data_IF_585831728324
#
_entry.id   IF_585831728324
#
_cell.length_a   1.000
_cell.length_b   1.000
_cell.length_c   1.000
_cell.angle_alpha   90.00
_cell.angle_beta   90.00
_cell.angle_gamma   90.00
#
_symmetry.space_group_name_H-M   'P 1'
#
loop_
_entity.id
_entity.type
_entity.pdbx_description
1 polymer ?
#
# COMPACT_ATOMS: atom_id res chain seq x y z
N UNK A 1 37.03 -8.19 -78.64
CA UNK A 1 35.88 -9.15 -79.18
C UNK A 1 34.75 -8.85 -79.14
N UNK A 2 34.04 -8.90 -80.30
CA UNK A 2 32.33 -8.47 -80.36
C UNK A 2 31.84 -9.03 -78.72
N UNK A 3 30.67 -8.46 -78.59
CA UNK A 3 29.69 -8.69 -77.11
C UNK A 3 29.11 -10.39 -77.23
N UNK A 4 28.83 -10.75 -78.39
CA UNK A 4 28.87 -11.93 -78.80
C UNK A 4 30.34 -12.91 -78.59
N UNK A 5 31.20 -13.23 -78.93
CA UNK A 5 32.34 -13.78 -78.53
C UNK A 5 32.61 -13.60 -77.11
N UNK A 6 32.69 -12.70 -76.02
CA UNK A 6 32.79 -12.15 -74.88
C UNK A 6 32.05 -13.11 -73.86
N UNK A 7 30.28 -13.51 -74.62
CA UNK A 7 29.66 -14.22 -73.32
C UNK A 7 29.55 -15.37 -74.28
N UNK A 8 29.86 -15.89 -75.27
CA UNK A 8 30.15 -17.10 -75.41
C UNK A 8 31.75 -17.96 -74.90
N UNK A 9 32.48 -17.26 -75.26
CA UNK A 9 33.85 -17.11 -74.18
C UNK A 9 33.50 -17.55 -72.71
N UNK A 10 33.08 -16.74 -72.16
CA UNK A 10 32.38 -16.83 -70.43
C UNK A 10 31.85 -18.18 -70.68
N UNK A 11 30.32 -18.21 -71.14
CA UNK A 11 29.81 -19.71 -71.17
C UNK A 11 30.50 -20.84 -71.39
N UNK A 12 31.47 -20.49 -72.33
CA UNK A 12 32.74 -22.11 -72.52
C UNK A 12 33.59 -21.82 -71.48
N UNK A 13 34.13 -21.07 -70.34
CA UNK A 13 34.73 -21.12 -69.49
C UNK A 13 34.01 -21.46 -68.28
N UNK A 14 32.76 -21.08 -68.22
CA UNK A 14 32.31 -21.64 -66.76
C UNK A 14 31.27 -23.18 -67.40
N UNK A 15 31.41 -23.55 -68.26
CA UNK A 15 30.96 -24.97 -68.36
C UNK A 15 32.59 -25.59 -68.23
N UNK A 16 33.39 -25.16 -68.61
CA UNK A 16 34.95 -25.84 -68.26
C UNK A 16 35.16 -25.88 -66.74
N UNK A 17 33.94 -25.04 -65.65
CA UNK A 17 35.14 -24.85 -64.59
C UNK A 17 35.62 -23.96 -63.74
N UNK A 18 36.35 -22.98 -65.20
CA UNK A 18 37.63 -22.47 -64.74
C UNK A 18 36.69 -20.86 -64.49
N UNK A 19 36.02 -20.53 -63.12
CA UNK A 19 35.42 -19.82 -62.59
C UNK A 19 35.77 -18.31 -62.43
N UNK A 20 37.64 -18.04 -62.65
CA UNK A 20 37.83 -16.88 -62.45
C UNK A 20 38.45 -16.36 -64.21
N UNK A 21 38.20 -17.10 -65.29
CA UNK A 21 38.23 -16.89 -66.58
C UNK A 21 36.75 -16.15 -67.30
N UNK A 22 35.79 -17.16 -66.81
CA UNK A 22 34.21 -16.70 -67.51
C UNK A 22 34.10 -15.56 -66.19
N UNK A 23 34.47 -15.08 -65.09
CA UNK A 23 34.29 -14.47 -64.49
C UNK A 23 34.93 -12.61 -65.06
N UNK A 24 36.01 -13.04 -64.99
CA UNK A 24 37.07 -12.02 -66.02
C UNK A 24 36.04 -11.39 -67.42
N UNK A 25 35.66 -12.67 -68.53
CA UNK A 25 35.02 -12.50 -69.72
C UNK A 25 33.70 -11.55 -69.33
N UNK A 26 32.86 -12.13 -68.34
CA UNK A 26 31.77 -11.81 -68.35
C UNK A 26 31.66 -10.32 -67.56
N UNK A 27 32.67 -9.90 -66.59
CA UNK A 27 32.59 -8.57 -66.03
C UNK A 27 33.03 -7.38 -67.10
N UNK A 28 33.79 -7.92 -67.91
CA UNK A 28 34.64 -7.52 -69.37
C UNK A 28 33.36 -6.79 -70.04
N UNK A 29 32.57 -8.06 -69.95
CA UNK A 29 31.25 -7.58 -71.31
C UNK A 29 30.05 -6.82 -70.84
N UNK A 30 29.77 -6.80 -69.25
CA UNK A 30 29.17 -6.17 -68.68
C UNK A 30 29.86 -4.29 -68.90
N UNK A 31 31.24 -4.09 -69.10
CA UNK A 31 31.45 -2.72 -69.23
C UNK A 31 31.98 -2.36 -71.01
N UNK A 32 31.33 -3.28 -71.85
CA UNK A 32 31.16 -2.66 -73.15
C UNK A 32 29.90 -2.08 -73.39
N UNK A 33 30.11 -0.86 -74.68
CA UNK A 33 29.41 -0.28 -75.16
C UNK A 33 28.40 -1.10 -76.18
N UNK A 34 27.00 -1.13 -75.92
CA UNK A 34 26.20 -1.40 -76.77
C UNK A 34 25.35 -2.60 -75.88
N UNK A 35 25.53 -3.19 -74.95
CA UNK A 35 25.21 -4.16 -73.94
C UNK A 35 23.65 -3.67 -74.16
N UNK A 36 22.81 -4.40 -74.86
CA UNK A 36 20.94 -4.76 -74.40
C UNK A 36 20.78 -5.22 -73.04
N UNK A 37 19.48 -4.68 -72.68
CA UNK A 37 19.02 -5.18 -70.95
C UNK A 37 19.05 -6.52 -70.85
N UNK A 38 18.91 -7.38 -71.83
CA UNK A 38 18.41 -9.03 -72.09
C UNK A 38 20.07 -9.32 -71.57
N UNK A 39 21.27 -9.03 -72.67
CA UNK A 39 21.93 -9.59 -72.50
C UNK A 39 23.14 -9.08 -71.81
N UNK A 40 22.70 -8.08 -70.80
CA UNK A 40 22.84 -7.84 -69.10
C UNK A 40 22.34 -8.73 -68.24
N UNK A 41 21.14 -8.91 -68.68
CA UNK A 41 20.63 -9.88 -67.01
C UNK A 41 20.76 -11.32 -67.18
N UNK A 42 21.17 -11.70 -68.75
CA UNK A 42 21.81 -13.30 -68.77
C UNK A 42 23.29 -13.47 -68.02
N UNK A 43 24.04 -12.20 -68.74
CA UNK A 43 25.53 -11.98 -67.66
C UNK A 43 25.55 -11.98 -66.39
N UNK A 44 24.87 -11.05 -66.35
CA UNK A 44 24.39 -10.51 -64.76
C UNK A 44 24.05 -11.86 -63.54
N UNK A 45 22.76 -13.03 -64.39
CA UNK A 45 22.60 -13.64 -63.83
C UNK A 45 23.75 -14.89 -63.57
N UNK A 46 24.65 -15.18 -64.81
CA UNK A 46 25.45 -16.23 -64.80
C UNK A 46 26.32 -15.62 -63.97
N UNK A 47 26.95 -14.50 -63.44
CA UNK A 47 28.24 -14.08 -62.75
C UNK A 47 26.99 -14.49 -60.94
N UNK A 48 26.03 -14.11 -60.82
CA UNK A 48 25.24 -14.43 -59.75
C UNK A 48 25.79 -16.09 -59.51
N UNK A 49 25.66 -16.90 -60.20
CA UNK A 49 25.55 -18.03 -60.83
C UNK A 49 27.13 -18.74 -60.30
N UNK A 50 28.02 -18.22 -60.83
CA UNK A 50 29.62 -18.46 -60.44
C UNK A 50 29.59 -18.08 -59.20
N UNK A 51 29.50 -16.38 -58.89
CA UNK A 51 30.04 -16.44 -57.24
C UNK A 51 29.09 -16.98 -56.25
N UNK A 52 28.32 -17.49 -56.53
CA UNK A 52 27.34 -18.60 -55.83
C UNK A 52 28.43 -19.93 -55.68
N UNK A 53 28.41 -20.57 -56.75
CA UNK A 53 29.46 -21.96 -56.20
C UNK A 53 31.33 -21.78 -56.41
N UNK A 54 31.33 -20.30 -56.09
CA UNK A 54 32.68 -19.93 -55.62
C UNK A 54 32.43 -19.35 -53.81
N UNK A 55 31.36 -19.85 -53.48
CA UNK A 55 30.91 -19.18 -52.09
C UNK A 55 30.82 -17.72 -51.56
N UNK A 56 31.16 -16.60 -52.68
CA UNK A 56 30.72 -15.33 -53.15
C UNK A 56 29.10 -14.76 -52.54
N UNK A 57 28.92 -15.29 -51.49
CA UNK A 57 27.78 -15.30 -51.46
C UNK A 57 26.70 -13.69 -51.33
N UNK A 58 27.64 -12.54 -50.98
CA UNK A 58 27.18 -11.10 -51.12
C UNK A 58 27.51 -10.84 -52.60
N UNK A 59 28.27 -11.60 -53.38
CA UNK A 59 28.66 -10.89 -54.99
C UNK A 59 27.42 -11.81 -56.01
N UNK A 60 27.04 -12.83 -55.42
CA UNK A 60 26.09 -13.84 -55.89
C UNK A 60 24.86 -12.90 -55.90
N UNK A 61 24.14 -12.52 -54.80
CA UNK A 61 23.12 -11.35 -54.02
C UNK A 61 23.18 -10.28 -54.92
N UNK A 62 23.89 -9.61 -55.01
CA UNK A 62 24.33 -8.00 -56.33
C UNK A 62 23.98 -8.49 -57.69
N UNK A 63 24.96 -9.51 -58.11
CA UNK A 63 25.06 -9.81 -59.43
C UNK A 63 23.02 -10.63 -59.71
N UNK A 64 22.76 -11.06 -59.07
CA UNK A 64 21.30 -11.49 -59.13
C UNK A 64 20.55 -10.62 -58.96
N UNK A 65 20.34 -9.48 -58.06
CA UNK A 65 19.74 -8.83 -57.68
C UNK A 65 19.59 -8.14 -59.20
N UNK A 66 21.05 -7.76 -60.01
CA UNK A 66 21.45 -7.02 -60.90
C UNK A 66 20.66 -7.62 -62.29
N UNK A 67 20.43 -8.99 -62.34
CA UNK A 67 20.02 -9.37 -63.32
C UNK A 67 18.39 -9.66 -63.34
N UNK A 68 17.76 -9.38 -62.34
CA UNK A 68 15.93 -9.24 -61.73
C UNK A 68 15.77 -7.48 -62.21
N UNK A 69 16.56 -6.82 -62.04
CA UNK A 69 16.11 -5.21 -62.09
C UNK A 69 16.45 -5.50 -63.95
N UNK A 70 17.23 -5.86 -64.55
CA UNK A 70 17.56 -5.84 -66.10
C UNK A 70 16.33 -6.86 -67.27
N UNK A 71 16.15 -7.43 -65.81
CA UNK A 71 14.58 -8.59 -66.82
C UNK A 71 13.48 -7.75 -66.35
N UNK A 72 13.32 -7.06 -65.66
CA UNK A 72 12.30 -6.08 -65.01
C UNK A 72 12.34 -5.03 -66.18
N UNK A 73 13.58 -4.12 -66.62
CA UNK A 73 13.38 -3.27 -67.69
C UNK A 73 13.49 -3.71 -69.18
N UNK A 74 14.08 -4.65 -69.52
CA UNK A 74 13.61 -5.69 -70.40
C UNK A 74 12.70 -5.97 -71.09
N UNK A 75 11.21 -6.08 -69.82
CA UNK A 75 10.39 -7.14 -69.65
C UNK A 75 10.19 -8.24 -70.31
N UNK A 76 11.23 -9.18 -70.23
CA UNK A 76 11.50 -10.27 -70.52
C UNK A 76 10.88 -11.03 -69.34
N UNK A 77 10.18 -10.43 -68.41
CA UNK A 77 10.16 -11.05 -66.99
C UNK A 77 10.55 -12.81 -66.76
N UNK A 78 12.24 -12.57 -67.23
CA UNK A 78 12.23 -13.94 -66.64
C UNK A 78 12.27 -14.53 -64.96
N UNK A 79 11.35 -15.39 -64.75
CA UNK A 79 10.93 -15.41 -63.16
C UNK A 79 11.99 -16.16 -62.61
N UNK A 80 13.15 -17.00 -63.63
CA UNK A 80 14.49 -17.63 -63.35
C UNK A 80 14.85 -16.77 -62.16
N UNK A 81 15.81 -15.37 -62.58
CA UNK A 81 16.43 -14.80 -61.39
C UNK A 81 16.09 -14.27 -60.57
N UNK A 82 14.77 -13.84 -60.57
CA UNK A 82 13.92 -13.77 -59.03
C UNK A 82 13.90 -14.62 -58.06
N UNK A 83 13.52 -15.82 -58.74
CA UNK A 83 13.71 -17.30 -57.95
C UNK A 83 15.12 -17.58 -57.49
N UNK A 84 15.56 -17.17 -58.13
CA UNK A 84 17.24 -17.94 -57.85
C UNK A 84 17.69 -16.71 -56.65
N UNK A 85 17.21 -14.89 -56.68
CA UNK A 85 17.32 -14.54 -55.63
C UNK A 85 16.63 -14.52 -54.47
N UNK A 86 15.26 -14.90 -54.71
CA UNK A 86 14.35 -15.77 -53.56
C UNK A 86 15.05 -16.48 -52.74
N UNK A 87 15.68 -17.82 -53.39
CA UNK A 87 16.59 -18.49 -52.35
C UNK A 87 17.86 -18.27 -52.03
N UNK A 88 18.13 -17.11 -52.68
CA UNK A 88 19.44 -17.28 -52.37
C UNK A 88 19.23 -15.89 -50.93
N UNK A 89 18.75 -15.47 -50.61
CA UNK A 89 17.84 -14.83 -49.46
C UNK A 89 17.49 -15.47 -48.42
N UNK A 90 16.78 -16.63 -48.41
CA UNK A 90 16.20 -17.94 -48.18
C UNK A 90 17.49 -18.36 -47.25
N UNK A 91 18.49 -18.88 -47.85
CA UNK A 91 19.60 -19.56 -47.52
C UNK A 91 20.40 -18.74 -46.58
N UNK A 92 20.43 -17.21 -47.17
CA UNK A 92 21.17 -16.52 -45.76
C UNK A 92 19.93 -15.76 -44.79
N UNK A 93 18.95 -16.74 -44.55
CA UNK A 93 18.25 -15.99 -43.38
C UNK A 93 17.00 -14.99 -43.20
N UNK A 94 16.60 -13.82 -44.68
CA UNK A 94 16.63 -12.81 -45.06
C UNK A 94 14.55 -13.72 -45.59
N UNK A 95 14.62 -14.06 -44.64
CA UNK A 95 12.81 -15.00 -45.06
C UNK A 95 11.51 -13.58 -45.59
N UNK A 96 12.18 -12.85 -45.28
CA UNK A 96 10.54 -11.69 -45.66
C UNK A 96 10.97 -11.30 -47.01
N UNK A 97 12.10 -11.12 -47.23
CA UNK A 97 12.34 -10.33 -48.72
C UNK A 97 12.29 -11.98 -49.57
N UNK A 98 13.18 -13.42 -49.10
CA UNK A 98 12.82 -14.05 -49.89
C UNK A 98 10.81 -14.64 -50.29
N UNK A 99 10.42 -14.44 -48.95
CA UNK A 99 8.66 -14.87 -49.47
C UNK A 99 8.64 -13.73 -50.78
N UNK A 100 8.55 -12.59 -50.42
CA UNK A 100 7.75 -11.13 -51.12
C UNK A 100 8.52 -11.43 -52.52
N UNK A 101 9.44 -11.94 -53.44
CA UNK A 101 10.10 -12.31 -53.81
C UNK A 101 9.72 -13.92 -54.82
N UNK A 102 9.67 -14.60 -53.88
CA UNK A 102 9.11 -15.71 -54.60
C UNK A 102 7.96 -15.88 -55.27
N UNK A 103 6.75 -14.86 -54.39
CA UNK A 103 5.00 -14.97 -54.87
C UNK A 103 5.53 -14.08 -55.89
N UNK A 104 5.92 -12.84 -55.97
CA UNK A 104 6.56 -12.18 -57.27
C UNK A 104 6.98 -13.11 -58.51
N UNK A 105 7.47 -13.80 -58.10
CA UNK A 105 7.99 -14.74 -59.06
C UNK A 105 6.67 -16.10 -59.62
N UNK A 106 6.18 -16.41 -58.40
CA UNK A 106 5.39 -17.03 -58.85
C UNK A 106 3.63 -16.70 -59.30
N UNK A 107 3.77 -14.88 -59.20
CA UNK A 107 2.28 -14.27 -60.37
C UNK A 107 2.99 -13.63 -61.62
N UNK A 108 4.39 -13.69 -61.62
CA UNK A 108 4.72 -13.56 -63.00
C UNK A 108 4.50 -15.03 -63.80
N UNK A 109 4.87 -16.05 -63.54
CA UNK A 109 4.52 -17.12 -64.24
C UNK A 109 3.39 -17.47 -63.83
N UNK A 110 2.47 -17.17 -63.19
CA UNK A 110 0.69 -16.99 -63.59
C UNK A 110 0.83 -15.96 -64.64
N UNK A 111 0.87 -15.05 -65.26
CA UNK A 111 0.79 -14.07 -65.88
C UNK A 111 0.84 -14.47 -67.20
N UNK A 112 2.13 -15.21 -67.15
CA UNK A 112 2.65 -15.51 -68.37
C UNK A 112 2.24 -16.50 -68.86
N UNK A 113 1.25 -17.61 -68.15
CA UNK A 113 1.19 -19.19 -68.18
C UNK A 113 2.34 -20.11 -68.66
N UNK A 114 3.63 -19.70 -67.70
CA UNK A 114 4.64 -20.60 -68.09
C UNK A 114 4.55 -22.18 -67.18
N UNK A 115 3.92 -23.09 -67.63
CA UNK A 115 3.93 -24.00 -66.71
C UNK A 115 5.16 -24.69 -66.08
N UNK A 116 6.22 -24.73 -66.94
CA UNK A 116 7.70 -25.19 -65.96
C UNK A 116 8.22 -23.73 -65.26
N UNK A 117 8.00 -22.68 -65.07
CA UNK A 117 8.41 -21.95 -63.89
C UNK A 117 7.23 -21.61 -62.71
N UNK A 118 5.93 -21.86 -63.17
CA UNK A 118 5.32 -22.35 -61.93
C UNK A 118 5.50 -24.10 -61.08
N UNK A 119 5.78 -25.09 -61.81
CA UNK A 119 6.42 -26.12 -60.83
C UNK A 119 7.91 -25.94 -60.25
N UNK A 120 8.85 -25.25 -61.13
CA UNK A 120 10.21 -24.51 -59.98
C UNK A 120 10.03 -23.77 -58.93
N UNK A 121 8.51 -22.69 -58.98
CA UNK A 121 8.76 -21.86 -57.91
C UNK A 121 7.57 -22.47 -57.18
N UNK A 122 6.53 -23.60 -57.34
CA UNK A 122 5.59 -24.46 -56.35
C UNK A 122 6.69 -25.11 -55.57
N UNK A 123 8.11 -25.69 -56.08
CA UNK A 123 8.68 -27.03 -54.82
C UNK A 123 9.11 -26.27 -53.90
N UNK A 124 9.46 -24.52 -53.87
CA UNK A 124 10.23 -23.77 -52.99
C UNK A 124 9.56 -22.87 -52.32
N UNK A 125 8.31 -22.60 -52.64
CA UNK A 125 7.48 -21.39 -52.45
C UNK A 125 6.45 -21.86 -50.83
N UNK A 126 6.23 -22.78 -50.56
CA UNK A 126 5.64 -23.57 -49.17
C UNK A 126 6.70 -23.11 -48.33
N UNK A 127 7.93 -23.75 -48.75
CA UNK A 127 9.18 -24.33 -47.79
C UNK A 127 9.05 -22.68 -47.30
N UNK A 128 9.91 -21.74 -47.83
CA UNK A 128 9.58 -20.06 -47.11
C UNK A 128 8.73 -19.48 -46.61
N UNK A 129 7.18 -20.24 -46.97
CA UNK A 129 5.63 -19.60 -46.03
C UNK A 129 5.87 -20.30 -44.86
N UNK A 130 6.32 -21.77 -44.82
CA UNK A 130 5.91 -22.38 -43.34
C UNK A 130 7.20 -21.56 -42.87
N UNK A 131 8.28 -21.79 -42.90
CA UNK A 131 9.29 -21.25 -42.22
C UNK A 131 8.93 -19.60 -41.06
N UNK A 132 8.42 -18.68 -42.54
CA UNK A 132 8.01 -17.19 -42.12
C UNK A 132 6.93 -17.46 -41.44
N UNK A 133 5.87 -18.22 -41.29
CA UNK A 133 4.74 -18.73 -40.32
C UNK A 133 5.34 -19.19 -38.89
N UNK A 134 6.19 -20.34 -39.30
CA UNK A 134 6.33 -20.18 -37.66
C UNK A 134 7.14 -19.50 -37.17
N UNK A 135 8.40 -18.60 -37.51
CA UNK A 135 8.65 -17.50 -37.11
C UNK A 135 7.89 -16.06 -36.22
N UNK A 136 6.82 -15.86 -37.02
CA UNK A 136 5.38 -15.25 -36.76
C UNK A 136 5.08 -15.66 -35.29
N UNK A 137 4.50 -17.05 -35.57
CA UNK A 137 4.10 -17.73 -34.99
C UNK A 137 4.30 -17.74 -33.52
N UNK A 138 5.99 -18.33 -33.61
CA UNK A 138 6.80 -17.76 -32.82
C UNK A 138 6.68 -16.48 -31.51
N UNK A 139 6.82 -15.70 -32.35
CA UNK A 139 6.92 -14.46 -31.51
C UNK A 139 6.00 -13.98 -31.06
N UNK A 140 4.72 -14.26 -31.31
CA UNK A 140 3.35 -14.32 -30.92
C UNK A 140 3.08 -14.68 -29.59
N UNK A 141 3.68 -16.02 -29.53
CA UNK A 141 3.35 -16.71 -28.38
C UNK A 141 4.12 -16.46 -27.41
N UNK A 142 5.10 -15.68 -27.30
CA UNK A 142 6.21 -14.71 -26.47
C UNK A 142 5.48 -13.55 -26.21
N UNK A 143 4.73 -12.91 -27.27
CA UNK A 143 4.02 -11.88 -26.47
C UNK A 143 2.43 -12.05 -25.70
N UNK A 144 2.03 -13.39 -26.15
CA UNK A 144 0.89 -13.34 -25.28
C UNK A 144 1.19 -14.31 -23.53
N UNK A 145 2.50 -14.82 -23.70
CA UNK A 145 3.16 -15.14 -22.30
C UNK A 145 3.11 -14.18 -21.80
N UNK A 146 4.14 -13.40 -22.25
CA UNK A 146 4.60 -11.99 -21.89
C UNK A 146 3.01 -10.95 -21.19
N UNK A 147 2.75 -11.08 -22.12
CA UNK A 147 1.15 -10.01 -21.65
C UNK A 147 0.31 -10.81 -20.18
N UNK A 148 0.17 -12.31 -20.52
CA UNK A 148 -0.56 -12.59 -19.28
C UNK A 148 0.34 -12.58 -18.08
N UNK A 149 1.52 -13.04 -18.16
CA UNK A 149 2.59 -12.14 -17.05
C UNK A 149 2.50 -10.87 -16.41
N UNK A 150 2.21 -9.90 -17.42
CA UNK A 150 1.94 -8.62 -16.53
C UNK A 150 0.57 -8.48 -16.21
N UNK A 151 -0.19 -9.21 -16.84
CA UNK A 151 -2.00 -9.07 -16.39
C UNK A 151 -1.74 -9.63 -14.94
N UNK A 152 -1.30 -10.70 -14.58
CA UNK A 152 -1.27 -11.47 -13.48
C UNK A 152 -0.85 -10.74 -12.44
N UNK A 153 0.76 -10.00 -12.52
CA UNK A 153 1.25 -9.21 -11.75
C UNK A 153 0.42 -7.94 -11.07
N UNK A 154 -0.90 -7.09 -12.10
CA UNK A 154 -1.43 -6.23 -11.79
C UNK A 154 -2.92 -6.82 -10.85
N UNK A 155 -3.10 -7.87 -11.68
CA UNK A 155 -3.87 -8.61 -10.56
C UNK A 155 -3.47 -8.57 -8.87
N UNK A 156 -2.75 -9.32 -8.95
CA UNK A 156 -1.62 -9.74 -7.65
C UNK A 156 -1.13 -8.27 -6.58
N UNK A 157 -0.73 -7.36 -7.87
CA UNK A 157 -0.87 -5.79 -7.02
C UNK A 157 -2.13 -5.04 -6.54
N UNK A 158 -3.21 -5.46 -7.35
CA UNK A 158 -4.71 -4.77 -7.12
C UNK A 158 -5.39 -5.45 -5.81
N UNK A 159 -5.04 -6.49 -5.76
CA UNK A 159 -5.46 -7.30 -4.74
C UNK A 159 -4.57 -6.96 -3.27
N UNK A 160 -2.98 -7.25 -3.21
CA UNK A 160 -2.53 -6.42 -2.05
C UNK A 160 -2.91 -4.79 -1.83
N UNK A 161 -3.04 -3.88 -2.31
CA UNK A 161 -3.62 -2.68 -2.22
C UNK A 161 -5.04 -2.85 -1.33
N UNK A 162 -5.86 -3.77 -2.42
CA UNK A 162 -7.16 -3.94 -1.00
C UNK A 162 -6.95 -4.07 -0.27
N UNK A 163 -5.77 -5.44 0.03
CA UNK A 163 -5.79 -5.67 1.61
C UNK A 163 -5.45 -4.74 2.60
N UNK A 164 -4.14 -3.49 2.23
CA UNK A 164 -3.24 -2.84 2.84
C UNK A 164 -4.33 -2.00 2.80
N UNK A 165 -5.44 -1.50 1.80
CA UNK A 165 -6.30 -0.36 2.68
C UNK A 165 -7.51 -0.49 3.57
N UNK A 166 -7.99 -1.91 3.48
CA UNK A 166 -8.79 -2.92 4.77
C UNK A 166 -8.33 -3.23 5.65
N UNK A 167 -6.90 -2.97 6.24
CA UNK A 167 -5.89 -3.52 7.12
C UNK A 167 -5.39 -1.58 7.58
N UNK A 168 -5.63 -1.07 6.77
CA UNK A 168 -4.99 0.40 7.85
C UNK A 168 -6.29 1.34 8.30
N UNK A 169 -7.44 0.85 7.86
CA UNK A 169 -9.36 1.30 8.06
C UNK A 169 -9.57 0.51 9.66
N UNK A 170 -9.00 -0.59 9.18
CA UNK A 170 -9.11 -1.51 10.75
C UNK A 170 -7.94 -0.65 11.90
N UNK A 171 -6.96 -0.06 11.14
CA UNK A 171 -5.87 0.00 12.67
C UNK A 171 -6.34 1.50 12.69
N UNK A 172 -7.12 2.58 12.12
CA UNK A 172 -7.09 3.78 12.25
C UNK A 172 -8.49 3.28 13.50
N UNK A 173 -9.54 2.72 13.27
CA UNK A 173 -10.16 2.43 14.46
C UNK A 173 -10.42 1.88 15.39
N UNK A 174 -9.51 0.96 15.75
CA UNK A 174 -8.39 0.46 16.65
C UNK A 174 -7.45 1.29 17.43
N UNK A 175 -6.71 1.91 16.64
CA UNK A 175 -6.18 3.02 17.32
C UNK A 175 -7.20 4.14 18.02
N UNK A 176 -8.13 4.62 17.15
CA UNK A 176 -9.32 5.69 17.87
C UNK A 176 -9.81 5.07 19.20
N UNK A 177 -9.95 4.02 19.18
CA UNK A 177 -10.90 3.28 20.28
C UNK A 177 -9.71 3.03 21.39
N UNK A 178 -8.41 2.63 21.37
CA UNK A 178 -7.82 2.73 22.53
C UNK A 178 -7.41 3.83 23.14
N UNK A 179 -7.49 5.47 22.24
CA UNK A 179 -6.91 6.39 22.53
C UNK A 179 -8.46 6.94 23.53
N UNK A 180 -9.08 6.32 23.26
CA UNK A 180 -10.61 6.36 23.59
C UNK A 180 -10.67 6.17 25.00
N UNK A 181 -10.38 5.14 24.98
CA UNK A 181 -10.50 3.66 26.31
C UNK A 181 -8.94 4.69 27.28
N UNK A 182 -7.89 5.35 26.74
CA UNK A 182 -7.22 5.70 27.51
C UNK A 182 -7.59 6.57 28.31
N UNK A 183 -8.19 7.65 27.48
CA UNK A 183 -8.38 9.01 28.00
C UNK A 183 -9.53 8.90 29.43
N UNK A 184 -10.38 7.29 28.79
CA UNK A 184 -11.47 7.24 29.99
C UNK A 184 -10.95 6.87 31.20
N UNK A 185 -9.68 6.05 31.16
CA UNK A 185 -9.02 5.42 32.20
C UNK A 185 -8.47 6.61 33.08
N UNK A 186 -7.42 7.46 32.22
CA UNK A 186 -6.93 8.41 32.80
C UNK A 186 -7.87 9.33 33.82
N UNK A 187 -9.32 9.60 33.14
CA UNK A 187 -10.48 10.45 33.97
C UNK A 187 -10.75 9.84 34.93
N UNK A 188 -11.12 8.18 34.86
CA UNK A 188 -11.85 7.95 36.25
C UNK A 188 -10.71 7.39 37.19
N UNK A 189 -9.36 7.44 37.21
CA UNK A 189 -7.93 7.51 37.48
C UNK A 189 -8.05 8.62 38.33
N UNK A 190 -8.04 9.36 37.59
CA UNK A 190 -7.98 11.19 38.69
C UNK A 190 -9.26 11.32 39.44
N UNK A 191 -10.57 11.00 38.82
CA UNK A 191 -11.40 10.71 40.21
C UNK A 191 -11.37 9.91 41.39
N UNK A 192 -10.74 8.52 41.16
CA UNK A 192 -10.20 7.90 42.02
C UNK A 192 -9.10 8.48 42.96
N UNK A 193 -8.47 9.27 42.26
CA UNK A 193 -6.81 9.63 43.30
C UNK A 193 -7.73 10.85 44.03
N UNK A 194 -8.46 11.48 43.43
CA UNK A 194 -9.09 12.53 43.89
C UNK A 194 -10.40 12.21 45.20
N UNK A 195 -10.57 11.11 45.00
CA UNK A 195 -11.69 10.09 46.18
C UNK A 195 -10.78 9.93 47.15
N UNK A 196 -9.54 9.25 46.79
CA UNK A 196 -8.51 8.17 47.73
C UNK A 196 -8.35 9.93 48.57
N UNK A 197 -7.72 11.00 47.81
CA UNK A 197 -6.82 12.04 48.53
C UNK A 197 -8.01 12.67 49.61
N UNK A 198 -9.21 12.68 49.72
CA UNK A 198 -10.52 13.47 50.80
C UNK A 198 -10.38 11.88 51.68
N UNK A 199 -10.64 11.04 51.49
CA UNK A 199 -10.71 9.67 52.14
C UNK A 199 -9.27 9.78 53.12
N UNK A 200 -8.05 10.05 53.26
CA UNK A 200 -6.95 10.40 53.50
C UNK A 200 -6.76 11.31 54.75
N UNK A 201 -7.67 12.74 53.86
CA UNK A 201 -7.45 13.74 55.22
C UNK A 201 -8.82 13.64 55.73
N UNK A 202 -9.68 12.93 55.71
CA UNK A 202 -11.12 12.34 57.20
C UNK A 202 -10.80 11.32 57.69
N UNK A 203 -9.59 10.60 57.47
CA UNK A 203 -8.91 9.56 58.32
C UNK A 203 -7.78 10.83 58.90
N UNK A 204 -6.82 11.04 58.52
CA UNK A 204 -6.37 12.06 59.45
C UNK A 204 -6.76 13.04 60.35
N UNK A 205 -8.02 13.64 60.01
CA UNK A 205 -8.66 14.74 60.16
C UNK A 205 -9.44 13.87 61.58
N UNK A 206 -10.07 12.76 61.45
CA UNK A 206 -10.87 12.01 62.20
C UNK A 206 -9.65 11.73 63.56
N UNK A 207 -8.40 11.47 63.61
CA UNK A 207 -7.69 11.02 64.40
C UNK A 207 -7.24 12.11 64.83
N UNK A 208 -6.92 13.30 64.52
CA UNK A 208 -6.27 14.76 65.15
C UNK A 208 -7.91 15.11 66.02
N UNK A 209 -9.04 14.69 65.80
CA UNK A 209 -10.23 15.07 66.61
C UNK A 209 -10.21 14.44 67.93
N UNK A 210 -10.32 12.57 67.62
CA UNK A 210 -10.16 12.04 68.60
C UNK A 210 -9.02 12.18 69.95
N UNK A 211 -7.51 12.40 68.84
CA UNK A 211 -6.70 12.84 70.01
C UNK A 211 -7.11 14.18 71.19
N UNK A 212 -7.61 14.84 70.28
CA UNK A 212 -7.68 16.29 71.45
C UNK A 212 -8.91 15.64 72.53
N UNK A 213 -9.75 14.78 71.97
CA UNK A 213 -10.95 14.61 72.71
C UNK A 213 -9.94 13.58 74.00
N UNK A 214 -9.40 12.89 73.25
CA UNK A 214 -8.50 12.05 74.64
C UNK A 214 -8.00 12.86 75.77
N UNK A 215 -7.37 14.07 75.21
CA UNK A 215 -6.36 15.05 75.73
C UNK A 215 -7.69 15.69 76.71
N UNK A 216 -8.55 15.99 76.37
CA UNK A 216 -9.56 16.69 77.71
C UNK A 216 -10.10 16.12 78.10
N UNK A 217 -10.30 14.20 77.69
CA UNK A 217 -10.05 13.19 79.19
C UNK A 217 -9.82 13.08 79.95
N UNK A 218 -8.38 12.75 79.80
CA UNK A 218 -7.07 13.25 80.17
C UNK A 218 -6.86 13.83 81.32
N UNK A 219 -7.18 15.15 81.15
CA UNK A 219 -6.89 16.59 81.53
C UNK A 219 -8.46 16.61 82.56
N UNK A 220 -9.55 16.78 82.16
CA UNK A 220 -10.75 16.10 83.52
C UNK A 220 -10.38 14.33 84.11
N UNK A 221 -9.83 13.81 83.93
CA UNK A 221 -9.61 12.77 84.73
C UNK A 221 -8.28 13.81 85.96
N UNK A 222 -7.15 13.94 85.62
CA UNK A 222 -6.05 14.79 86.06
C UNK A 222 -6.83 15.54 87.25
N UNK A 223 -8.00 16.35 86.84
CA UNK A 223 -8.65 17.28 87.68
C UNK A 223 -9.27 16.97 88.58
N UNK A 224 -10.25 15.97 88.30
CA UNK A 224 -10.58 15.07 89.33
C UNK A 224 -10.08 14.79 90.45
N UNK A 225 -9.47 13.56 89.97
CA UNK A 225 -8.14 13.15 91.03
C UNK A 225 -7.35 14.24 91.94
N UNK A 226 -6.98 15.14 91.23
CA UNK A 226 -6.62 16.41 91.93
C UNK A 226 -7.43 17.21 93.33
N UNK A 227 -8.50 17.07 92.51
CA UNK A 227 -9.77 17.69 93.73
C UNK A 227 -10.07 16.58 94.91
N UNK A 228 -9.91 15.56 93.92
CA UNK A 228 -10.05 14.29 95.60
C UNK A 228 -9.36 13.91 96.39
N UNK A 229 -8.25 14.12 95.75
CA UNK A 229 -7.20 14.23 96.80
C UNK A 229 -6.95 15.40 97.79
N UNK A 230 -7.17 16.44 96.94
CA UNK A 230 -7.39 17.52 98.58
C UNK A 230 -8.64 17.67 99.10
N UNK A 231 -9.22 16.67 99.15
CA UNK A 231 -10.77 16.73 99.62
C UNK A 231 -11.63 17.88 99.42
N UNK A 232 -10.95 18.55 97.99
CA UNK A 232 -12.22 19.52 97.74
C UNK A 232 -13.56 19.28 96.89
N UNK A 233 -14.40 18.52 97.84
CA UNK A 233 -15.78 18.20 96.90
C UNK A 233 -16.77 19.08 96.50
N UNK A 234 -17.10 20.16 97.07
CA UNK A 234 -17.95 21.34 96.60
C UNK A 234 -17.21 21.71 95.40
N UNK A 235 -16.40 21.74 95.31
CA UNK A 235 -15.46 22.22 94.23
C UNK A 235 -16.20 21.51 92.53
N UNK A 236 -16.12 20.00 92.97
CA UNK A 236 -16.71 19.51 92.04
C UNK A 236 -18.08 19.60 91.80
N UNK A 237 -19.33 19.54 92.55
CA UNK A 237 -20.10 19.90 92.45
C UNK A 237 -20.32 21.23 91.18
N UNK A 238 -19.44 21.91 91.07
CA UNK A 238 -19.59 23.00 90.65
C UNK A 238 -19.03 23.14 89.21
N UNK A 239 -18.14 22.14 88.83
CA UNK A 239 -17.39 21.65 87.78
C UNK A 239 -17.94 20.96 86.72
N UNK A 240 -19.16 20.17 87.28
CA UNK A 240 -20.26 19.73 86.09
C UNK A 240 -21.59 19.86 86.40
N UNK A 241 -21.79 21.00 85.47
CA UNK A 241 -22.69 21.58 85.47
C UNK A 241 -23.72 20.97 84.56
N UNK A 242 -25.08 21.00 83.98
CA UNK A 242 -25.30 20.65 82.65
C UNK A 242 -25.24 21.71 81.33
N UNK A 243 -25.10 22.79 82.11
CA UNK A 243 -24.58 23.80 81.11
C UNK A 243 -23.35 23.72 80.56
N UNK A 244 -22.49 22.94 80.87
CA UNK A 244 -21.29 22.77 80.51
C UNK A 244 -21.11 21.30 79.51
N UNK A 245 -22.07 19.99 79.29
CA UNK A 245 -23.07 19.54 78.60
C UNK A 245 -23.02 20.16 77.12
N UNK A 246 -24.14 21.12 77.61
CA UNK A 246 -24.07 21.49 76.65
C UNK A 246 -23.65 22.56 75.50
N UNK A 247 -22.68 23.27 76.46
CA UNK A 247 -21.38 23.55 75.52
C UNK A 247 -20.37 22.93 74.78
N UNK A 248 -20.46 21.97 75.18
CA UNK A 248 -19.44 20.66 74.36
C UNK A 248 -20.28 19.78 73.57
N UNK A 249 -21.28 20.15 73.59
CA UNK A 249 -22.16 19.28 72.44
C UNK A 249 -22.42 20.52 70.82
N UNK A 250 -22.52 21.52 71.88
CA UNK A 250 -22.49 22.63 70.77
C UNK A 250 -20.91 22.70 70.01
N UNK A 251 -20.05 23.07 71.12
CA UNK A 251 -18.50 22.48 70.37
C UNK A 251 -18.20 21.13 69.26
N UNK A 252 -18.47 19.83 69.17
CA UNK A 252 -19.10 19.18 68.85
C UNK A 252 -19.82 19.34 67.32
N UNK A 253 -21.07 20.03 67.30
CA UNK A 253 -21.71 20.34 66.11
C UNK A 253 -20.87 20.94 65.43
N UNK A 254 -20.17 21.98 65.73
CA UNK A 254 -19.03 23.23 64.93
C UNK A 254 -18.08 22.72 64.79
N UNK A 255 -17.18 21.48 65.17
CA UNK A 255 -16.66 20.21 64.64
C UNK A 255 -17.01 19.47 63.79
N UNK A 256 -17.86 19.01 63.49
CA UNK A 256 -18.65 18.46 62.79
C UNK A 256 -19.31 18.84 61.51
N UNK A 257 -19.61 20.15 61.85
CA UNK A 257 -20.00 21.07 60.50
C UNK A 257 -18.95 21.50 59.75
N UNK A 258 -17.72 22.09 60.35
CA UNK A 258 -16.19 22.52 59.60
C UNK A 258 -15.88 21.13 59.41
N UNK A 259 -15.74 20.36 60.07
CA UNK A 259 -15.01 18.68 58.74
C UNK A 259 -15.84 18.38 57.75
N UNK A 260 -16.99 18.12 58.05
CA UNK A 260 -17.68 17.92 56.75
C UNK A 260 -17.89 18.26 55.40
N UNK A 261 -18.06 20.15 56.43
CA UNK A 261 -17.56 20.79 54.79
C UNK A 261 -16.31 21.23 54.27
N UNK A 262 -15.43 20.82 55.10
CA UNK A 262 -13.93 20.41 54.43
C UNK A 262 -14.21 19.52 53.13
N UNK A 263 -14.56 18.12 53.46
CA UNK A 263 -14.72 17.05 52.49
C UNK A 263 -15.61 17.54 51.64
N UNK A 264 -16.73 17.79 51.90
CA UNK A 264 -17.79 18.49 50.76
C UNK A 264 -18.56 20.07 50.98
N UNK A 265 -17.29 20.83 49.98
CA UNK A 265 -17.76 22.36 50.34
C UNK A 265 -18.35 22.45 49.46
N UNK A 266 -19.13 21.70 48.93
CA UNK A 266 -20.41 22.04 47.20
C UNK A 266 -21.88 21.38 48.01
N UNK A 267 -21.54 21.04 49.37
CA UNK A 267 -22.55 20.07 50.11
C UNK A 267 -23.99 21.31 50.68
N UNK A 268 -23.45 22.53 50.56
CA UNK A 268 -24.80 23.40 50.87
C UNK A 268 -25.49 23.85 49.97
N UNK A 269 -24.61 23.94 48.55
CA UNK A 269 -25.05 23.95 47.37
C UNK A 269 -26.02 23.08 46.67
N UNK A 270 -25.73 21.82 46.92
CA UNK A 270 -26.02 20.87 46.87
C UNK A 270 -27.34 20.24 47.20
N UNK A 271 -27.76 20.81 48.82
CA UNK A 271 -28.99 20.09 49.56
C UNK A 271 -29.99 21.49 48.94
N UNK A 272 -29.23 22.73 48.48
CA UNK A 272 -30.34 23.73 48.16
C UNK A 272 -30.84 23.36 47.42
N UNK A 273 -29.88 22.90 46.34
CA UNK A 273 -30.87 22.55 44.80
C UNK A 273 -31.48 21.48 44.59
N UNK A 274 -32.00 20.83 46.20
CA UNK A 274 -33.07 19.59 46.09
C UNK A 274 -34.41 20.34 46.24
N UNK A 275 -34.67 21.85 46.78
CA UNK A 275 -35.49 22.55 46.70
C UNK A 275 -35.86 23.48 45.69
N UNK A 276 -37.46 24.02 45.54
CA UNK A 276 -37.86 25.31 44.94
C UNK A 276 -37.05 26.46 45.32
N UNK A 277 -36.86 27.66 44.80
CA UNK A 277 -36.10 28.85 45.28
C UNK A 277 -36.70 29.25 46.49
N UNK A 278 -37.81 29.49 46.39
CA UNK A 278 -38.78 29.85 47.82
C UNK A 278 -38.09 29.01 49.05
N UNK A 279 -37.57 27.77 48.86
CA UNK A 279 -38.21 26.44 49.92
C UNK A 279 -36.49 26.75 50.24
N UNK A 280 -35.50 27.38 49.87
CA UNK A 280 -33.91 27.36 49.77
C UNK A 280 -33.98 27.66 51.01
N UNK A 281 -33.11 27.13 52.20
CA UNK A 281 -32.48 27.31 53.22
C UNK A 281 -31.48 28.36 53.45
N UNK A 282 -31.37 29.69 54.00
CA UNK A 282 -30.42 30.47 54.52
C UNK A 282 -29.56 30.16 55.51
N UNK A 283 -28.84 29.67 55.55
CA UNK A 283 -27.91 29.89 56.56
C UNK A 283 -27.06 31.05 56.64
N UNK A 284 -27.15 32.01 57.67
CA UNK A 284 -26.75 33.15 57.98
C UNK A 284 -25.44 34.11 57.95
N UNK A 285 -24.60 32.26 58.11
CA UNK A 285 -22.88 32.26 57.81
C UNK A 285 -22.77 31.59 56.54
N UNK A 286 -22.89 30.82 56.49
CA UNK A 286 -22.45 29.61 55.61
C UNK A 286 -21.56 28.37 56.39
N UNK A 287 -20.68 28.26 57.59
CA UNK A 287 -19.90 28.01 58.21
C UNK A 287 -21.02 27.12 59.17
N UNK A 288 -21.80 26.98 59.28
CA UNK A 288 -22.55 26.00 60.57
C UNK A 288 -24.02 25.11 59.49
N UNK A 289 -24.40 24.18 59.37
CA UNK A 289 -25.67 23.27 59.35
C UNK A 289 -26.31 23.38 60.20
N UNK A 290 -27.93 22.99 59.15
CA UNK A 290 -28.93 22.99 60.40
C UNK A 290 -28.90 21.43 60.98
N UNK A 291 -29.92 21.42 61.95
CA UNK A 291 -30.34 19.92 61.91
C UNK A 291 -30.46 18.84 61.13
N UNK A 292 -31.19 19.52 60.18
CA UNK A 292 -31.88 18.50 58.94
C UNK A 292 -30.60 18.86 58.25
N UNK A 293 -29.87 19.47 57.81
CA UNK A 293 -28.82 19.32 57.04
C UNK A 293 -27.69 18.29 57.69
N UNK A 294 -27.67 18.55 58.85
CA UNK A 294 -26.83 17.25 59.71
C UNK A 294 -27.21 16.02 59.14
N UNK A 295 -28.67 15.65 59.56
CA UNK A 295 -29.23 14.62 59.14
C UNK A 295 -28.73 14.16 57.39
N UNK A 296 -28.50 14.69 57.07
CA UNK A 296 -28.22 14.40 55.24
C UNK A 296 -26.94 14.47 55.11
N UNK A 297 -26.16 15.06 55.90
CA UNK A 297 -24.93 14.58 56.34
C UNK A 297 -24.31 13.47 56.71
N UNK A 298 -25.01 13.01 57.85
CA UNK A 298 -24.89 11.45 58.55
C UNK A 298 -25.01 10.51 58.00
N UNK A 299 -26.46 10.82 56.92
CA UNK A 299 -26.32 10.04 55.81
C UNK A 299 -25.61 9.77 54.49
N UNK A 300 -24.51 11.05 54.08
CA UNK A 300 -23.93 10.79 53.07
C UNK A 300 -22.80 10.52 53.41
N UNK A 301 -22.45 10.27 55.02
CA UNK A 301 -21.07 9.91 55.59
C UNK A 301 -21.47 7.71 55.73
N UNK A 302 -22.39 7.80 55.38
CA UNK A 302 -23.14 6.15 55.25
C UNK A 302 -23.37 5.94 57.14
N UNK A 303 -24.19 6.72 57.65
CA UNK A 303 -24.56 6.54 58.84
C UNK A 303 -26.26 6.51 58.57
N UNK A 304 -27.09 5.43 58.24
CA UNK A 304 -28.56 5.52 58.24
C UNK A 304 -29.24 5.27 59.10
N UNK A 305 -28.94 4.28 60.20
CA UNK A 305 -29.46 4.08 61.37
C UNK A 305 -30.44 5.34 61.81
N UNK A 306 -31.79 5.21 62.15
CA UNK A 306 -32.12 6.29 62.95
C UNK A 306 -31.62 6.67 64.46
N UNK A 307 -31.34 5.56 64.83
CA UNK A 307 -31.36 5.52 66.80
C UNK A 307 -29.83 6.89 66.70
N UNK A 308 -28.57 6.18 65.87
CA UNK A 308 -27.65 7.03 66.08
C UNK A 308 -27.68 8.72 65.75
N UNK A 309 -28.85 8.38 64.45
CA UNK A 309 -28.43 10.20 63.92
C UNK A 309 -29.81 11.23 65.50
N UNK A 310 -30.58 10.22 65.99
CA UNK A 310 -31.09 10.38 66.91
C UNK A 310 -30.30 11.01 68.05
N UNK A 311 -29.26 10.37 68.43
CA UNK A 311 -28.36 10.00 69.32
C UNK A 311 -27.48 10.95 69.21
N UNK A 312 -26.89 11.04 68.39
CA UNK A 312 -25.76 12.36 67.48
C UNK A 312 -26.59 13.64 67.58
N UNK A 313 -28.00 13.90 67.20
CA UNK A 313 -28.78 15.24 67.45
C UNK A 313 -29.01 15.16 68.63
N UNK A 314 -28.91 14.37 69.59
CA UNK A 314 -30.21 14.33 71.01
C UNK A 314 -31.57 14.84 70.58
N UNK A 315 -31.97 13.99 69.92
CA UNK A 315 -33.17 13.92 70.08
C UNK A 315 -33.85 13.30 71.03
#
# INVERSE_FOLDING_TARGET
GSLEWQYAYGLLQMKQENYPQAVTAFTSLLTMNGIDDHLYAMTASALGYIYWLMGKTFQAKIYTAKAVIADITSATKETTALRTLAGLLYETGDINRANKYIKLAMEDANFYNARHRKIEVSSILPIIEKERFEAVEGQRNVLVWFVASVLLLFLLLSGATVIIYKQMKKLQVARYTIEKRQKQLQQTNSQLTEANNIKDEYIGFSFYVNSEYISKIENLYKLVNRKITARQYDDLRVLFRKSDLQKERENMYVSFDETFLKLFPTFISSYNNLFQPNDRTHSDTGKNLTAEMRIFALIRLGIFESERIAKFLNY
#
